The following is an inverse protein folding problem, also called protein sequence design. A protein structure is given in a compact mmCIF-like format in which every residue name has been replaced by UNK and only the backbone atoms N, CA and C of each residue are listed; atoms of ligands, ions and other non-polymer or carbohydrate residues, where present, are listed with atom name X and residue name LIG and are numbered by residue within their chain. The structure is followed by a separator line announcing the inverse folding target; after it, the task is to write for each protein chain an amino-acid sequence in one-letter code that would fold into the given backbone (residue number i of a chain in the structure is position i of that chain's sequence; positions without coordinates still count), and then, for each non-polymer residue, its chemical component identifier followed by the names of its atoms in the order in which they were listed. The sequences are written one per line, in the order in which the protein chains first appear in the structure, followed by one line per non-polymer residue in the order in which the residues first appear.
data_IF_205793330624
#
_entry.id   IF_205793330624
#
_cell.length_a   1.000
_cell.length_b   1.000
_cell.length_c   1.000
_cell.angle_alpha   90.00
_cell.angle_beta   90.00
_cell.angle_gamma   90.00
#
_symmetry.space_group_name_H-M   'P 1'
#
loop_
_entity.id
_entity.type
_entity.pdbx_description
1 polymer ?
#
# COMPACT_ATOMS: atom_id res chain seq x y z
N UNK A 1 20.02 4.09 18.32
CA UNK A 1 20.36 3.64 17.36
C UNK A 1 19.94 2.96 16.73
N UNK A 2 19.95 1.98 15.49
CA UNK A 2 20.02 1.03 14.92
C UNK A 2 21.44 0.72 13.48
N UNK A 3 22.05 -0.16 13.27
CA UNK A 3 22.90 -0.35 12.75
C UNK A 3 23.06 -1.41 12.47
N UNK A 4 24.08 -2.17 11.15
CA UNK A 4 23.81 -3.69 10.67
C UNK A 4 25.98 -3.60 11.22
N UNK A 5 26.17 -4.91 11.57
CA UNK A 5 27.65 -5.72 11.28
C UNK A 5 27.61 -6.40 10.10
N UNK A 6 28.94 -5.22 9.63
CA UNK A 6 29.87 -5.66 8.64
C UNK A 6 31.09 -6.14 8.93
N UNK A 7 30.97 -7.65 8.36
CA UNK A 7 32.11 -8.12 8.82
C UNK A 7 33.72 -7.91 7.63
N UNK A 8 34.80 -6.91 8.05
CA UNK A 8 35.39 -6.30 7.31
C UNK A 8 36.86 -7.32 7.94
N UNK A 9 38.11 -6.97 7.00
CA UNK A 9 39.29 -7.67 6.64
C UNK A 9 40.53 -7.17 8.37
N UNK A 10 39.26 -6.17 8.19
CA UNK A 10 40.04 -5.52 9.15
C UNK A 10 39.78 -5.05 10.76
N UNK A 11 38.39 -5.68 10.76
CA UNK A 11 37.56 -5.45 11.96
C UNK A 11 35.78 -5.37 11.92
N UNK A 12 35.52 -5.32 12.95
CA UNK A 12 33.88 -5.00 12.62
C UNK A 12 33.56 -3.86 12.47
N UNK A 13 33.19 -3.41 11.08
CA UNK A 13 32.70 -2.23 10.77
C UNK A 13 31.19 -1.81 11.01
N UNK A 14 30.74 -0.83 11.36
CA UNK A 14 29.07 -0.86 11.50
C UNK A 14 28.73 0.28 10.68
N UNK A 15 27.99 -0.24 9.85
CA UNK A 15 26.77 0.53 8.72
C UNK A 15 25.42 0.78 10.18
N UNK A 16 25.57 2.33 10.03
CA UNK A 16 23.87 3.27 10.98
C UNK A 16 23.28 3.14 9.89
N UNK A 17 21.73 2.18 10.09
CA UNK A 17 21.05 2.66 9.34
C UNK A 17 20.27 4.00 9.69
N UNK A 18 19.73 3.93 10.76
CA UNK A 18 18.57 5.24 11.89
C UNK A 18 19.35 5.48 12.84
N UNK A 19 19.20 6.89 13.06
CA UNK A 19 19.27 7.65 14.01
C UNK A 19 20.73 8.41 13.30
N UNK A 20 21.22 8.93 12.08
CA UNK A 20 22.37 9.64 12.06
C UNK A 20 22.17 10.88 12.76
N UNK A 21 21.18 11.49 13.10
CA UNK A 21 21.26 12.93 13.89
C UNK A 21 21.88 12.79 15.51
N UNK A 22 21.34 11.07 15.33
CA UNK A 22 21.80 11.22 17.16
C UNK A 22 23.77 10.68 17.11
N UNK A 23 23.96 10.14 15.85
CA UNK A 23 25.35 10.13 15.75
C UNK A 23 26.08 11.39 15.41
N UNK A 24 25.81 12.49 15.01
CA UNK A 24 26.13 13.32 14.61
C UNK A 24 26.05 14.44 16.00
N UNK A 25 25.18 14.45 16.62
CA UNK A 25 24.75 14.89 17.76
C UNK A 25 26.14 14.36 18.99
N UNK A 26 26.29 13.12 18.85
CA UNK A 26 27.32 12.86 20.08
C UNK A 26 28.83 13.07 19.31
N UNK A 27 28.98 13.74 17.78
CA UNK A 27 30.34 13.99 17.71
C UNK A 27 30.22 15.41 17.91
N UNK A 28 29.26 16.03 17.73
CA UNK A 28 29.78 17.26 18.09
C UNK A 28 30.52 17.42 19.36
N UNK A 29 31.37 18.11 19.87
CA UNK A 29 32.38 18.62 20.58
C UNK A 29 31.83 19.24 22.03
N UNK A 30 30.88 20.16 21.76
CA UNK A 30 29.54 20.22 23.40
C UNK A 30 28.92 19.67 23.32
N UNK A 31 28.29 18.65 22.86
CA UNK A 31 27.15 17.82 22.91
C UNK A 31 26.77 16.95 24.23
N UNK A 32 28.16 16.25 23.81
CA UNK A 32 28.54 14.87 25.22
C UNK A 32 29.81 14.68 25.47
N UNK A 33 30.59 15.78 26.24
CA UNK A 33 31.79 15.45 26.39
C UNK A 33 32.57 14.65 27.24
N UNK A 34 31.05 13.12 27.66
CA UNK A 34 31.92 12.04 29.04
C UNK A 34 31.39 10.91 28.11
N UNK A 35 30.29 11.06 26.80
CA UNK A 35 30.29 10.11 26.26
C UNK A 35 31.41 9.23 25.42
N UNK A 36 31.80 8.36 26.25
CA UNK A 36 32.89 7.23 25.55
C UNK A 36 32.36 6.26 24.79
N UNK A 37 31.24 5.94 24.62
CA UNK A 37 30.36 5.09 23.69
C UNK A 37 29.48 5.32 23.58
N UNK A 38 28.51 4.72 22.43
CA UNK A 38 27.38 5.26 21.81
C UNK A 38 26.51 4.21 21.83
N UNK A 39 25.30 4.57 22.58
CA UNK A 39 24.34 3.46 22.35
C UNK A 39 23.43 2.89 21.38
N UNK A 40 24.29 1.54 20.48
CA UNK A 40 23.62 0.88 19.37
C UNK A 40 23.12 -0.03 19.39
N UNK A 41 21.96 -0.51 18.62
CA UNK A 41 20.86 -1.54 18.37
C UNK A 41 21.73 -2.42 17.21
N UNK A 42 22.16 -3.38 17.47
CA UNK A 42 22.95 -4.41 15.97
C UNK A 42 22.15 -5.08 15.85
N UNK A 43 21.32 -4.90 14.13
CA UNK A 43 20.72 -6.08 13.75
C UNK A 43 21.32 -6.88 12.37
N UNK A 44 21.71 -8.33 13.01
CA UNK A 44 22.57 -8.96 11.53
C UNK A 44 20.68 -8.90 10.38
N UNK A 45 20.94 -8.29 8.97
CA UNK A 45 20.09 -7.98 8.16
C UNK A 45 21.00 -7.78 6.89
N UNK A 46 20.30 -8.21 5.67
CA UNK A 46 20.48 -8.28 4.39
C UNK A 46 20.63 -6.37 3.99
N UNK A 47 21.11 -6.76 2.72
CA UNK A 47 20.83 -5.31 1.66
C UNK A 47 19.43 -4.92 1.60
N UNK A 48 18.63 -5.76 1.48
CA UNK A 48 17.49 -5.28 0.96
C UNK A 48 16.58 -5.07 2.76
N UNK A 49 17.02 -5.61 3.36
CA UNK A 49 16.45 -5.22 5.12
C UNK A 49 17.24 -3.85 4.92
N UNK A 50 18.33 -3.94 4.72
CA UNK A 50 18.99 -2.52 5.57
C UNK A 50 18.23 -1.23 4.78
N UNK A 51 18.21 -1.40 3.48
CA UNK A 51 17.03 -0.45 2.74
C UNK A 51 15.74 -1.03 3.51
N UNK A 52 15.26 -1.48 3.92
CA UNK A 52 13.84 -1.35 4.27
C UNK A 52 13.67 -0.27 5.62
N UNK A 53 14.38 -0.80 6.24
CA UNK A 53 15.14 0.12 7.67
C UNK A 53 15.53 1.52 7.56
N UNK A 54 16.47 1.75 6.98
CA UNK A 54 16.93 3.19 6.66
C UNK A 54 15.94 3.74 5.89
N UNK A 55 14.92 3.23 5.18
CA UNK A 55 13.60 3.86 4.28
C UNK A 55 12.21 4.19 5.13
N UNK A 56 11.79 2.89 5.15
CA UNK A 56 10.55 2.65 5.01
C UNK A 56 10.17 2.63 6.56
N UNK A 57 10.94 2.25 7.59
CA UNK A 57 10.78 1.94 8.73
C UNK A 57 10.74 3.77 9.63
N UNK A 58 12.70 4.01 8.92
CA UNK A 58 12.84 5.86 8.97
C UNK A 58 10.88 6.90 8.50
N UNK A 59 10.52 6.49 7.30
CA UNK A 59 9.32 6.84 7.22
C UNK A 59 8.23 6.66 8.28
N UNK A 60 7.95 5.80 8.61
CA UNK A 60 7.25 5.06 9.46
C UNK A 60 6.80 5.57 10.98
N UNK A 61 8.32 6.20 11.52
CA UNK A 61 9.11 6.22 12.37
C UNK A 61 8.27 8.04 12.55
N UNK A 62 9.01 8.66 11.51
CA UNK A 62 8.83 10.15 11.53
C UNK A 62 6.97 10.67 11.36
N UNK A 63 6.18 9.33 10.71
CA UNK A 63 4.74 9.96 10.84
C UNK A 63 4.33 9.43 11.82
N UNK A 64 4.90 8.38 12.89
CA UNK A 64 4.54 8.39 13.89
C UNK A 64 4.84 9.60 15.04
N UNK A 65 5.87 9.85 14.81
CA UNK A 65 6.59 11.31 15.57
C UNK A 65 5.81 12.74 15.27
N UNK A 66 4.61 12.40 14.29
CA UNK A 66 4.13 13.63 13.61
C UNK A 66 4.59 14.65 12.82
N UNK A 67 6.02 14.13 12.37
CA UNK A 67 6.86 14.95 11.10
C UNK A 67 6.16 14.87 9.94
N UNK A 68 6.51 15.66 9.36
CA UNK A 68 5.01 16.25 7.60
C UNK A 68 6.84 15.12 6.80
N UNK A 69 5.82 14.09 6.72
CA UNK A 69 6.90 13.14 5.47
C UNK A 69 6.49 13.81 3.89
N UNK A 70 7.19 14.11 3.50
CA UNK A 70 6.96 14.29 1.83
C UNK A 70 7.20 13.86 1.30
N UNK A 71 6.25 13.35 0.28
CA UNK A 71 6.41 11.67 -1.43
C UNK A 71 7.65 12.34 -1.54
N UNK A 72 7.98 13.57 -1.32
CA UNK A 72 9.64 13.97 -2.26
C UNK A 72 10.64 13.68 -1.02
N UNK A 73 11.10 13.75 -0.25
CA UNK A 73 11.52 13.25 1.18
C UNK A 73 11.80 11.59 0.90
N UNK A 74 10.78 11.07 0.56
CA UNK A 74 10.73 9.79 0.41
C UNK A 74 11.60 9.00 -0.70
N UNK A 75 10.80 9.95 -1.93
CA UNK A 75 11.78 9.75 -3.59
C UNK A 75 13.50 9.90 -3.19
N UNK A 76 13.58 11.36 -2.51
CA UNK A 76 15.25 11.61 -2.39
C UNK A 76 16.06 10.38 -1.70
N UNK A 77 15.34 9.86 -0.48
CA UNK A 77 15.93 8.59 0.29
C UNK A 77 16.14 7.02 -0.43
N UNK A 78 15.05 7.13 -1.61
CA UNK A 78 15.08 6.30 -2.34
C UNK A 78 16.10 6.58 -3.44
N UNK A 79 16.29 7.56 -4.03
CA UNK A 79 17.21 7.65 -5.04
C UNK A 79 18.84 7.68 -4.48
N UNK A 80 18.91 8.55 -2.82
CA UNK A 80 20.34 8.14 -2.49
C UNK A 80 20.28 6.39 -2.51
N UNK A 81 19.78 6.18 -1.64
CA UNK A 81 19.33 4.57 -1.49
C UNK A 81 19.93 3.46 -2.84
N UNK A 82 19.47 3.88 -3.88
CA UNK A 82 19.95 3.53 -5.44
C UNK A 82 21.15 4.14 -5.73
N UNK A 83 21.78 4.83 -4.81
CA UNK A 83 23.32 5.38 -5.64
C UNK A 83 24.06 4.52 -4.50
N UNK A 84 23.79 4.19 -3.46
CA UNK A 84 24.85 3.75 -2.00
C UNK A 84 24.25 2.67 -1.92
N UNK A 85 23.72 1.78 -2.89
CA UNK A 85 23.51 0.39 -2.25
C UNK A 85 24.02 0.09 -4.20
N UNK A 86 23.96 0.60 -4.69
CA UNK A 86 24.20 0.07 -6.15
C UNK A 86 25.99 -0.02 -6.17
N UNK A 87 26.15 -1.27 -5.95
CA UNK A 87 27.65 -1.69 -6.77
C UNK A 87 28.07 -1.60 -7.82
N UNK A 88 29.51 -1.84 -8.37
CA UNK A 88 29.78 -1.79 -9.71
C UNK A 88 29.57 -3.08 -10.19
N UNK A 89 29.28 -4.33 -9.66
CA UNK A 89 28.42 -5.83 -9.78
C UNK A 89 27.68 -5.92 -10.28
N UNK A 90 26.63 -4.85 -9.25
CA UNK A 90 25.30 -5.36 -9.01
C UNK A 90 24.46 -3.34 -8.62
N UNK A 91 23.84 -3.51 -9.87
CA UNK A 91 23.19 -2.10 -10.11
C UNK A 91 22.01 -2.65 -9.52
N UNK A 92 21.48 -1.49 -8.36
CA UNK A 92 20.07 -1.61 -7.62
C UNK A 92 19.11 -0.80 -9.08
N UNK A 93 18.13 -1.71 -9.43
CA UNK A 93 17.00 -1.04 -10.49
C UNK A 93 15.89 -0.61 -9.37
N UNK A 94 14.72 0.09 -9.91
CA UNK A 94 13.72 0.61 -9.38
C UNK A 94 12.49 -0.65 -8.78
N UNK A 95 12.94 -1.90 -9.75
CA UNK A 95 12.05 -3.08 -9.22
C UNK A 95 12.54 -3.78 -7.71
N UNK A 96 14.17 -3.62 -7.77
CA UNK A 96 14.68 -4.50 -6.72
C UNK A 96 14.34 -3.42 -5.19
N UNK A 97 14.43 -1.91 -5.61
CA UNK A 97 14.29 -1.36 -4.42
C UNK A 97 12.90 -1.25 -4.12
N UNK A 98 12.02 -1.37 -5.63
CA UNK A 98 10.38 -1.48 -4.61
C UNK A 98 10.40 -3.01 -4.14
N UNK A 99 10.90 -4.23 -4.24
CA UNK A 99 10.42 -5.29 -3.55
C UNK A 99 11.22 -5.27 -1.93
N UNK A 100 12.17 -5.15 -1.74
CA UNK A 100 12.83 -4.39 -0.77
C UNK A 100 11.99 -3.39 0.39
N UNK A 101 11.49 -2.62 -0.25
CA UNK A 101 10.71 -1.38 0.26
C UNK A 101 9.25 -2.30 0.60
N UNK A 102 9.12 -3.16 0.09
CA UNK A 102 7.75 -4.17 -0.17
C UNK A 102 6.13 -3.26 -0.73
N UNK A 103 6.95 -2.16 -1.54
CA UNK A 103 5.91 -1.27 -1.96
C UNK A 103 5.50 -1.63 -3.78
N UNK A 104 4.57 -1.64 -4.28
CA UNK A 104 4.48 -1.48 -5.50
C UNK A 104 5.53 -0.92 -6.79
N UNK A 105 5.94 -1.18 -7.18
CA UNK A 105 7.09 -0.58 -8.24
C UNK A 105 6.11 0.46 -8.84
N UNK A 106 5.15 0.63 -9.59
CA UNK A 106 4.60 2.25 -9.66
C UNK A 106 4.23 3.46 -8.63
N UNK A 107 4.19 2.48 -7.83
CA UNK A 107 4.23 3.83 -6.61
C UNK A 107 5.69 4.60 -6.36
N UNK A 108 6.89 3.66 -6.46
CA UNK A 108 8.13 3.79 -6.15
C UNK A 108 8.58 4.80 -7.28
N UNK A 109 8.33 4.22 -8.40
CA UNK A 109 8.81 5.02 -9.89
C UNK A 109 7.70 6.29 -10.18
N UNK A 110 6.46 6.37 -9.78
CA UNK A 110 5.73 7.93 -9.55
C UNK A 110 6.18 8.55 -8.43
N UNK A 111 6.40 8.53 -7.77
CA UNK A 111 7.40 9.20 -6.55
C UNK A 111 8.73 9.62 -6.91
N UNK A 112 9.79 8.39 -7.85
CA UNK A 112 10.87 9.25 -8.29
C UNK A 112 10.38 10.45 -9.65
N UNK A 113 9.64 10.23 -10.39
CA UNK A 113 9.00 11.12 -11.48
C UNK A 113 8.93 12.24 -10.78
N UNK A 114 8.02 12.39 -10.08
CA UNK A 114 7.53 13.85 -9.04
C UNK A 114 9.35 14.41 -8.46
N UNK A 115 10.21 13.95 -8.04
CA UNK A 115 11.29 14.47 -7.81
C UNK A 115 12.22 14.62 -9.14
N UNK A 116 11.81 14.50 -10.19
CA UNK A 116 12.73 14.44 -11.49
C UNK A 116 11.88 15.56 -12.29
N UNK A 117 10.51 15.16 -12.67
CA UNK A 117 9.40 16.45 -13.33
C UNK A 117 9.05 17.41 -12.73
N UNK A 118 9.54 17.88 -11.52
CA UNK A 118 8.52 18.97 -11.30
C UNK A 118 10.03 20.35 -10.90
N UNK A 119 9.42 21.26 -11.52
CA UNK A 119 10.29 22.78 -11.27
C UNK A 119 10.54 23.30 -9.82
N UNK A 120 11.38 23.59 -9.60
CA UNK A 120 11.84 23.91 -8.39
C UNK A 120 11.06 24.46 -7.38
N UNK A 121 10.14 25.86 -7.67
CA UNK A 121 8.96 26.29 -7.23
C UNK A 121 7.75 25.24 -6.75
N UNK A 122 7.65 24.34 -8.21
CA UNK A 122 6.51 23.54 -7.51
C UNK A 122 6.57 22.21 -6.56
N UNK A 123 8.25 21.94 -6.52
CA UNK A 123 8.83 21.43 -5.23
C UNK A 123 8.44 21.57 -3.61
N UNK A 124 9.23 22.94 -3.61
CA UNK A 124 9.18 23.53 -2.26
C UNK A 124 7.84 23.37 -2.11
N UNK A 125 6.66 24.21 -2.75
CA UNK A 125 5.32 24.07 -2.54
C UNK A 125 4.68 22.66 -1.74
N UNK A 126 5.30 21.46 -2.74
CA UNK A 126 4.71 20.07 -1.98
C UNK A 126 5.59 20.07 -0.63
N UNK A 127 6.88 20.15 -0.76
CA UNK A 127 7.48 20.09 0.44
C UNK A 127 6.86 20.66 1.85
N UNK A 128 6.64 21.87 1.63
CA UNK A 128 5.78 22.54 3.01
C UNK A 128 4.47 22.05 2.83
N UNK A 129 3.93 20.87 2.10
CA UNK A 129 2.33 20.35 2.19
C UNK A 129 1.48 21.61 1.94
N UNK A 130 1.74 22.69 1.38
CA UNK A 130 0.65 23.56 0.24
C UNK A 130 -0.02 23.05 -0.88
N UNK A 131 0.77 22.21 -1.49
CA UNK A 131 0.03 21.45 -2.73
C UNK A 131 0.05 20.04 -2.20
N UNK A 132 -0.94 19.44 -2.41
CA UNK A 132 -1.78 18.27 -2.31
C UNK A 132 -1.33 17.28 -3.52
N UNK A 133 -0.59 16.05 -2.94
CA UNK A 133 0.46 15.16 -4.27
C UNK A 133 -0.59 15.04 -5.62
N UNK A 134 -1.94 14.78 -5.16
CA UNK A 134 -2.57 14.34 -6.19
C UNK A 134 -2.55 15.62 -7.64
N UNK A 135 -2.24 16.92 -6.41
CA UNK A 135 -2.02 17.88 -7.90
C UNK A 135 -0.74 17.89 -8.38
N UNK A 136 0.28 17.85 -7.63
CA UNK A 136 1.56 17.31 -8.63
C UNK A 136 1.76 16.24 -9.17
N UNK A 137 0.47 15.13 -9.10
CA UNK A 137 1.00 14.36 -10.00
C UNK A 137 0.36 14.56 -11.76
N UNK A 138 -0.57 15.88 -11.46
CA UNK A 138 -1.39 16.42 -12.60
C UNK A 138 -0.25 17.12 -13.27
N UNK A 139 -0.02 18.17 -12.17
CA UNK A 139 1.25 19.18 -13.29
C UNK A 139 2.36 18.14 -13.73
N UNK A 140 2.76 17.23 -13.12
CA UNK A 140 3.75 16.16 -14.25
C UNK A 140 3.57 16.02 -16.01
N UNK A 141 2.56 15.92 -16.03
CA UNK A 141 2.16 16.35 -17.60
C UNK A 141 1.95 17.43 -18.29
N UNK A 142 2.11 18.54 -17.47
CA UNK A 142 2.58 19.77 -18.24
C UNK A 142 4.07 20.20 -18.55
N UNK A 143 4.76 19.98 -20.16
CA UNK A 143 6.34 19.91 -20.40
C UNK A 143 6.47 21.49 -20.19
N UNK A 144 5.97 22.16 -20.10
CA UNK A 144 6.61 23.95 -20.04
C UNK A 144 6.56 24.60 -18.06
N UNK A 145 8.16 24.67 -17.66
CA UNK A 145 8.67 24.87 -16.49
C UNK A 145 7.76 25.98 -15.94
N UNK A 146 7.48 27.04 -16.47
CA UNK A 146 6.86 28.47 -16.44
C UNK A 146 5.24 28.35 -16.07
N UNK A 147 4.94 27.68 -16.83
CA UNK A 147 3.21 27.07 -16.44
C UNK A 147 3.12 25.85 -15.31
N UNK A 148 3.94 25.28 -15.22
CA UNK A 148 3.61 24.44 -14.09
C UNK A 148 3.64 25.21 -12.68
N UNK A 149 4.51 25.98 -12.98
CA UNK A 149 4.81 26.91 -11.47
C UNK A 149 3.90 27.99 -11.45
N UNK A 150 3.20 28.39 -12.76
CA UNK A 150 2.18 29.33 -12.25
C UNK A 150 0.77 28.42 -11.81
N UNK A 151 0.70 27.62 -12.44
CA UNK A 151 -0.80 26.39 -12.42
C UNK A 151 -0.56 26.19 -10.46
N UNK A 152 1.08 25.16 -9.73
CA UNK A 152 1.18 25.10 -8.76
C UNK A 152 0.91 26.38 -7.67
N UNK A 153 1.54 27.74 -8.06
CA UNK A 153 0.97 28.85 -7.31
C UNK A 153 -0.80 29.68 -7.23
N UNK A 154 -1.11 28.96 -8.22
CA UNK A 154 -2.50 28.87 -8.13
C UNK A 154 -3.43 28.03 -7.25
N UNK A 155 -2.92 26.49 -7.12
CA UNK A 155 -2.90 25.21 -6.29
C UNK A 155 -3.02 26.00 -5.39
N UNK A 156 -1.60 26.18 -4.55
CA UNK A 156 -1.44 26.50 -3.24
C UNK A 156 -2.34 27.46 -2.71
N UNK A 157 -3.06 28.43 -3.73
CA UNK A 157 -3.85 29.71 -2.90
C UNK A 157 -5.32 29.03 -2.96
N UNK A 158 -5.43 27.77 -2.53
CA UNK A 158 -6.96 27.44 -2.89
C UNK A 158 -7.90 27.49 -4.31
N UNK A 159 -7.05 28.19 -5.21
CA UNK A 159 -8.08 28.61 -6.30
C UNK A 159 -8.59 27.60 -7.42
N UNK A 160 -8.34 26.48 -7.14
CA UNK A 160 -8.74 24.87 -8.07
C UNK A 160 -8.84 23.92 -7.15
N UNK A 161 -9.85 23.06 -7.92
CA UNK A 161 -9.64 21.26 -7.95
C UNK A 161 -9.01 20.92 -8.52
N UNK A 162 -9.07 19.57 -7.62
CA UNK A 162 -8.27 18.37 -9.35
C UNK A 162 -8.44 18.71 -10.28
N UNK A 163 -10.03 18.59 -10.78
CA UNK A 163 -10.62 18.51 -11.79
C UNK A 163 -10.13 19.74 -12.97
N UNK A 164 -10.21 20.80 -11.86
CA UNK A 164 -10.07 22.06 -12.81
C UNK A 164 -8.78 22.32 -13.31
N UNK A 165 -8.03 21.75 -12.43
CA UNK A 165 -6.15 21.73 -12.61
C UNK A 165 -5.79 20.25 -14.17
N UNK A 166 -6.67 19.53 -13.80
CA UNK A 166 -6.30 18.57 -14.93
C UNK A 166 -7.22 19.16 -16.32
N UNK A 167 -8.00 19.58 -16.36
CA UNK A 167 -8.57 20.28 -17.26
C UNK A 167 -7.60 21.20 -18.19
N UNK A 168 -7.09 22.16 -17.27
CA UNK A 168 -6.05 23.14 -17.85
C UNK A 168 -4.53 22.25 -17.92
N UNK A 169 -4.09 21.54 -18.01
CA UNK A 169 -3.13 20.54 -18.05
C UNK A 169 -3.41 19.80 -19.66
N UNK A 170 -4.42 19.01 -19.43
CA UNK A 170 -5.20 18.44 -20.27
C UNK A 170 -6.37 19.16 -21.12
N UNK A 171 -6.64 19.32 -22.00
CA UNK A 171 -7.43 20.19 -22.86
C UNK A 171 -8.03 19.83 -23.73
N UNK A 172 -7.76 18.60 -24.23
CA UNK A 172 -8.38 17.61 -25.12
C UNK A 172 -9.00 16.36 -24.24
N UNK A 173 -8.63 16.45 -22.84
CA UNK A 173 -9.51 15.53 -22.38
C UNK A 173 -10.95 16.10 -21.56
N UNK A 174 -12.03 14.96 -22.64
CA UNK A 174 -12.95 15.24 -22.13
C UNK A 174 -13.65 14.17 -21.09
N UNK A 175 -13.73 14.24 -19.41
CA UNK A 175 -13.31 13.26 -18.79
C UNK A 175 -15.14 12.45 -18.96
N UNK A 176 -15.34 11.77 -19.49
CA UNK A 176 -16.90 10.56 -19.72
C UNK A 176 -17.72 11.67 -18.28
N UNK A 177 -18.98 11.76 -18.92
CA UNK A 177 -19.63 12.88 -18.28
C UNK A 177 -20.13 11.71 -17.21
N UNK A 178 -19.49 11.32 -16.45
CA UNK A 178 -20.47 11.17 -15.16
C UNK A 178 -21.66 12.04 -14.80
N UNK A 179 -22.78 11.75 -15.73
CA UNK A 179 -23.87 11.82 -15.36
C UNK A 179 -24.31 11.35 -13.50
N UNK A 180 -24.29 11.99 -12.90
CA UNK A 180 -24.88 11.42 -11.59
C UNK A 180 -26.02 10.72 -11.66
N UNK A 181 -26.12 9.61 -11.74
CA UNK A 181 -27.24 8.37 -11.88
C UNK A 181 -28.25 8.57 -11.08
N UNK A 182 -29.19 9.51 -10.88
CA UNK A 182 -30.09 9.85 -10.40
C UNK A 182 -30.01 8.79 -9.35
N UNK A 183 -30.10 8.72 -8.12
CA UNK A 183 -30.45 8.24 -6.75
C UNK A 183 -31.88 7.51 -6.76
N UNK A 184 -31.78 6.25 -7.43
CA UNK A 184 -33.04 5.20 -7.23
C UNK A 184 -33.70 5.53 -9.07
N UNK A 185 -32.42 5.29 -10.02
CA UNK A 185 -33.12 4.24 -11.04
C UNK A 185 -33.07 2.88 -10.69
N UNK A 186 -34.18 2.26 -10.74
CA UNK A 186 -33.96 0.13 -10.61
C UNK A 186 -33.62 0.53 -11.70
N UNK A 187 -32.23 -0.28 -11.99
CA UNK A 187 -31.99 -1.04 -13.11
C UNK A 187 -32.87 -2.06 -13.50
N UNK A 188 -33.79 -1.93 -14.71
CA UNK A 188 -34.07 -3.35 -14.70
C UNK A 188 -33.46 -4.38 -15.60
N UNK A 189 -33.63 -4.98 -14.14
CA UNK A 189 -32.26 -5.79 -14.14
C UNK A 189 -32.95 -6.80 -15.26
N UNK A 190 -32.55 -7.79 -16.06
CA UNK A 190 -32.90 -9.16 -16.94
C UNK A 190 -33.45 -10.36 -15.44
N UNK A 191 -34.31 -10.26 -15.75
CA UNK A 191 -34.81 -11.89 -14.89
C UNK A 191 -34.85 -11.51 -13.84
N UNK A 192 -35.54 -11.98 -12.90
CA UNK A 192 -35.75 -12.35 -11.72
C UNK A 192 -34.74 -12.58 -10.25
N UNK A 193 -33.55 -11.87 -10.67
CA UNK A 193 -32.51 -11.80 -9.91
C UNK A 193 -32.85 -11.53 -8.46
N UNK A 194 -33.72 -10.38 -8.46
CA UNK A 194 -34.22 -9.44 -6.94
C UNK A 194 -35.00 -10.62 -6.30
N UNK A 195 -35.84 -11.48 -7.27
CA UNK A 195 -36.53 -12.57 -6.22
C UNK A 195 -35.47 -13.59 -5.78
N UNK A 196 -34.27 -14.22 -6.56
CA UNK A 196 -33.81 -15.14 -5.82
C UNK A 196 -32.67 -14.47 -5.16
N UNK A 197 -32.53 -13.53 -5.13
CA UNK A 197 -31.80 -12.66 -4.21
C UNK A 197 -32.20 -12.60 -2.81
N UNK A 198 -33.83 -12.33 -2.75
CA UNK A 198 -34.90 -12.54 -1.65
C UNK A 198 -34.87 -13.22 -1.00
N UNK A 199 -34.97 -14.80 -1.96
CA UNK A 199 -35.78 -15.89 -1.12
C UNK A 199 -34.03 -16.88 -0.92
N UNK A 200 -33.29 -16.60 -1.50
CA UNK A 200 -31.78 -16.91 -0.71
C UNK A 200 -31.62 -16.04 0.50
N UNK A 201 -31.71 -14.90 0.63
CA UNK A 201 -31.66 -14.21 1.91
C UNK A 201 -32.37 -15.01 2.94
N UNK A 202 -33.87 -15.19 2.45
CA UNK A 202 -34.80 -15.53 3.49
C UNK A 202 -34.19 -16.94 3.93
N UNK A 203 -33.85 -18.01 3.06
CA UNK A 203 -33.41 -18.62 3.67
C UNK A 203 -31.96 -19.46 3.96
N UNK A 204 -31.12 -18.46 3.51
CA UNK A 204 -29.55 -18.66 4.64
C UNK A 204 -29.45 -16.78 5.73
N UNK A 205 -30.67 -16.58 6.00
CA UNK A 205 -30.90 -15.56 7.17
C UNK A 205 -29.61 -14.57 6.67
N UNK A 206 -29.29 -14.42 5.76
CA UNK A 206 -27.70 -13.76 5.53
C UNK A 206 -28.09 -12.62 4.36
N UNK A 207 -27.58 -11.38 3.92
CA UNK A 207 -27.74 -10.53 2.77
C UNK A 207 -27.08 -11.10 2.24
N UNK A 208 -28.08 -11.70 1.00
CA UNK A 208 -27.23 -12.28 -0.26
C UNK A 208 -27.08 -11.70 -1.23
N UNK A 209 -25.87 -11.18 -2.12
CA UNK A 209 -25.66 -10.13 -3.51
C UNK A 209 -25.80 -11.32 -4.51
N UNK A 210 -26.35 -10.62 -5.32
CA UNK A 210 -26.23 -11.95 -6.69
C UNK A 210 -25.42 -10.85 -8.03
N UNK A 211 -24.29 -11.06 -8.24
CA UNK A 211 -23.94 -9.92 -9.70
C UNK A 211 -23.78 -10.59 -10.20
N UNK A 212 -24.42 -11.02 -11.38
CA UNK A 212 -24.06 -11.29 -12.90
C UNK A 212 -23.23 -10.37 -13.69
N UNK A 213 -21.95 -10.69 -14.40
CA UNK A 213 -21.76 -10.10 -15.10
C UNK A 213 -21.48 -10.62 -17.06
N UNK A 214 -22.64 -9.44 -17.66
CA UNK A 214 -23.22 -9.44 -18.50
C UNK A 214 -22.58 -10.24 -19.74
N UNK A 215 -21.13 -9.72 -19.57
CA UNK A 215 -19.99 -9.89 -20.82
C UNK A 215 -19.49 -11.17 -20.78
N UNK A 216 -19.29 -11.27 -19.20
CA UNK A 216 -18.36 -13.19 -18.98
C UNK A 216 -19.08 -14.42 -18.79
N UNK A 217 -20.87 -14.55 -18.74
CA UNK A 217 -21.59 -15.51 -17.83
C UNK A 217 -20.69 -16.02 -16.87
N UNK A 218 -20.51 -15.38 -15.97
CA UNK A 218 -19.98 -15.63 -14.37
C UNK A 218 -20.71 -14.73 -13.54
N UNK A 219 -21.39 -15.81 -12.56
CA UNK A 219 -22.46 -15.18 -11.62
C UNK A 219 -21.62 -15.27 -10.73
N UNK A 220 -21.19 -14.33 -9.79
CA UNK A 220 -20.60 -13.71 -8.29
C UNK A 220 -22.02 -13.89 -7.47
N UNK A 221 -21.76 -14.90 -6.63
CA UNK A 221 -22.76 -15.12 -5.00
C UNK A 221 -21.87 -14.08 -4.02
N UNK A 222 -22.15 -13.32 -3.08
CA UNK A 222 -21.56 -12.70 -2.09
C UNK A 222 -22.36 -12.88 -0.96
N UNK A 223 -21.85 -13.66 0.03
CA UNK A 223 -22.73 -13.85 1.76
C UNK A 223 -22.12 -13.38 2.59
N UNK A 224 -21.83 -11.95 3.27
CA UNK A 224 -21.50 -12.00 4.73
C UNK A 224 -21.87 -12.61 5.63
N UNK A 225 -21.20 -13.48 6.35
CA UNK A 225 -21.11 -14.30 7.25
C UNK A 225 -20.26 -13.56 8.65
N UNK A 226 -21.29 -13.63 9.81
CA UNK A 226 -20.94 -12.85 11.06
C UNK A 226 -20.24 -13.89 11.90
N UNK A 227 -20.29 -15.07 11.84
CA UNK A 227 -19.97 -15.94 12.35
C UNK A 227 -19.44 -17.46 11.70
N UNK A 228 -18.26 -18.33 12.16
CA UNK A 228 -17.75 -19.40 11.64
C UNK A 228 -19.35 -20.59 12.06
N UNK A 229 -20.24 -20.97 12.73
CA UNK A 229 -21.26 -21.24 12.83
C UNK A 229 -22.30 -21.15 11.75
N UNK A 230 -22.37 -19.69 10.99
CA UNK A 230 -23.32 -19.46 10.45
C UNK A 230 -22.51 -20.21 9.06
N UNK A 231 -21.57 -20.03 8.83
CA UNK A 231 -21.00 -20.43 7.65
C UNK A 231 -20.62 -21.92 7.31
N UNK A 232 -20.74 -22.87 8.67
CA UNK A 232 -20.87 -24.21 8.38
C UNK A 232 -22.29 -24.11 7.50
N UNK A 233 -23.71 -23.74 8.20
CA UNK A 233 -24.51 -23.82 8.20
C UNK A 233 -25.31 -23.53 6.62
N UNK A 234 -24.29 -22.32 5.90
CA UNK A 234 -23.82 -21.87 4.76
C UNK A 234 -24.04 -23.18 3.83
N UNK A 235 -22.22 -23.62 4.41
CA UNK A 235 -22.24 -25.04 3.14
C UNK A 235 -22.66 -26.05 3.16
N UNK A 236 -22.97 -27.10 4.26
CA UNK A 236 -23.84 -27.51 4.54
C UNK A 236 -25.09 -27.50 3.86
N UNK A 237 -25.64 -26.80 3.67
CA UNK A 237 -27.46 -26.26 2.54
C UNK A 237 -27.26 -26.22 1.65
N UNK A 238 -25.66 -25.18 0.73
CA UNK A 238 -25.02 -25.24 -0.36
C UNK A 238 -25.19 -26.64 -0.63
N UNK A 239 -24.21 -27.84 -0.14
CA UNK A 239 -23.83 -28.50 -0.65
C UNK A 239 -24.90 -29.97 -0.44
N UNK A 240 -26.10 -29.57 0.40
CA UNK A 240 -27.59 -30.37 -0.15
C UNK A 240 -28.06 -29.87 -1.12
N UNK A 241 -28.07 -28.48 -1.73
CA UNK A 241 -28.23 -28.34 -3.01
C UNK A 241 -27.47 -28.67 -4.08
N UNK A 242 -26.44 -28.57 -4.33
CA UNK A 242 -25.52 -28.67 -5.15
C UNK A 242 -25.66 -30.43 -5.75
N UNK A 243 -25.87 -31.26 -5.04
CA UNK A 243 -25.62 -32.55 -5.06
C UNK A 243 -27.38 -33.20 -5.83
N UNK A 244 -27.86 -31.66 -6.04
CA UNK A 244 -29.70 -32.18 -7.09
C UNK A 244 -29.41 -31.62 -8.76
N UNK A 245 -28.16 -30.75 -9.04
CA UNK A 245 -27.47 -31.08 -10.12
C UNK A 245 -26.67 -30.70 -10.73
N UNK A 246 -25.90 -32.00 -11.06
CA UNK A 246 -25.12 -31.99 -11.66
C UNK A 246 -24.18 -31.38 -12.90
N UNK A 247 -25.02 -30.23 -13.18
CA UNK A 247 -23.65 -28.84 -14.22
C UNK A 247 -24.05 -27.94 -14.04
N UNK A 248 -23.68 -27.68 -12.31
CA UNK A 248 -23.18 -26.89 -11.32
C UNK A 248 -21.81 -26.34 -11.78
N UNK A 249 -20.99 -25.71 -12.35
CA UNK A 249 -19.61 -25.54 -12.96
C UNK A 249 -18.82 -24.04 -12.01
N UNK A 250 -19.47 -23.86 -10.80
CA UNK A 250 -18.52 -22.98 -10.21
C UNK A 250 -16.78 -22.88 -9.26
N UNK A 251 -16.45 -21.81 -8.72
CA UNK A 251 -15.46 -22.09 -7.90
C UNK A 251 -16.22 -20.90 -6.79
N UNK A 252 -16.02 -21.78 -5.76
CA UNK A 252 -16.09 -20.73 -4.46
C UNK A 252 -14.91 -20.44 -3.85
N UNK A 253 -15.13 -18.67 -3.67
CA UNK A 253 -13.82 -17.84 -2.97
C UNK A 253 -14.23 -17.60 -2.01
N UNK A 254 -13.68 -17.90 -0.82
CA UNK A 254 -14.00 -17.71 0.69
C UNK A 254 -12.75 -16.27 1.35
N UNK A 255 -13.58 -15.45 1.45
CA UNK A 255 -12.26 -14.14 1.74
C UNK A 255 -12.92 -13.98 3.42
N UNK A 256 -11.69 -14.16 4.08
CA UNK A 256 -12.19 -13.53 5.52
C UNK A 256 -10.51 -13.16 6.08
N UNK A 257 -11.49 -11.67 6.98
CA UNK A 257 -10.83 -10.75 6.88
C UNK A 257 -9.58 -11.13 8.23
N UNK A 258 -9.76 -11.76 9.64
CA UNK A 258 -9.03 -12.36 10.56
C UNK A 258 -8.46 -13.51 10.33
N UNK A 259 -7.03 -13.46 10.78
CA UNK A 259 -5.78 -15.08 10.22
C UNK A 259 -6.32 -15.82 10.93
N UNK A 260 -7.08 -15.52 12.65
CA UNK A 260 -6.50 -16.54 13.58
C UNK A 260 -8.47 -17.34 13.39
N UNK A 261 -9.15 -16.97 12.99
CA UNK A 261 -10.42 -17.18 12.09
C UNK A 261 -9.77 -18.20 11.11
N UNK A 262 -9.31 -17.69 9.92
CA UNK A 262 -8.57 -18.47 8.76
C UNK A 262 -8.07 -19.54 9.26
N UNK A 263 -7.54 -19.71 10.16
CA UNK A 263 -6.08 -21.08 10.43
C UNK A 263 -7.41 -22.01 11.03
N UNK A 264 -8.13 -21.45 12.04
CA UNK A 264 -9.61 -22.39 12.54
C UNK A 264 -10.42 -23.15 11.87
N UNK A 265 -10.85 -22.10 10.29
CA UNK A 265 -10.98 -22.85 9.41
C UNK A 265 -10.77 -23.83 8.52
N UNK A 266 -8.98 -23.47 8.08
CA UNK A 266 -8.62 -24.54 7.47
C UNK A 266 -8.25 -25.71 7.99
N UNK A 267 -7.89 -25.94 9.66
CA UNK A 267 -8.13 -27.12 10.03
C UNK A 267 -9.58 -27.82 10.57
N UNK A 268 -10.77 -27.29 10.52
CA UNK A 268 -11.82 -28.14 10.18
C UNK A 268 -12.27 -28.41 8.85
N UNK A 269 -11.99 -28.02 8.08
CA UNK A 269 -12.47 -28.23 6.64
C UNK A 269 -11.32 -29.14 6.08
N UNK A 270 -10.07 -30.24 7.23
CA UNK A 270 -9.51 -30.45 6.50
C UNK A 270 -8.32 -30.51 5.85
N UNK A 271 -8.21 -29.10 5.25
CA UNK A 271 -7.18 -28.78 4.60
C UNK A 271 -5.39 -28.22 5.50
N UNK A 272 -5.50 -29.10 6.67
CA UNK A 272 -4.45 -28.26 7.75
C UNK A 272 -4.36 -29.65 8.63
N UNK A 273 -3.61 -30.57 8.74
CA UNK A 273 -3.23 -31.40 9.57
C UNK A 273 -2.72 -30.86 10.68
N UNK A 274 -1.70 -30.18 11.05
CA UNK A 274 -0.62 -29.63 11.89
C UNK A 274 -1.63 -28.58 12.88
N UNK A 275 -2.22 -29.30 14.22
CA UNK A 275 -2.87 -28.05 15.20
C UNK A 275 -1.63 -27.00 15.86
N UNK A 276 -0.52 -27.08 15.86
CA UNK A 276 0.71 -26.70 16.28
C UNK A 276 1.27 -25.36 15.81
N UNK A 277 1.15 -24.26 15.00
CA UNK A 277 1.39 -23.34 14.52
C UNK A 277 1.61 -22.10 14.75
N UNK A 278 1.16 -22.04 16.20
CA UNK A 278 1.19 -21.36 17.63
C UNK A 278 1.46 -21.72 18.53
N UNK A 279 3.39 -22.02 18.10
CA UNK A 279 4.19 -21.85 19.65
C UNK A 279 4.40 -20.27 19.45
N UNK A 280 4.21 -19.10 20.07
CA UNK A 280 5.06 -18.26 20.20
C UNK A 280 6.74 -18.71 20.93
N UNK A 281 7.42 -18.42 19.93
CA UNK A 281 8.77 -18.66 20.52
C UNK A 281 9.01 -17.96 21.86
N UNK A 282 8.74 -18.84 23.05
CA UNK A 282 8.85 -17.77 24.23
C UNK A 282 10.15 -18.45 24.82
N UNK A 283 10.85 -17.20 25.04
CA UNK A 283 11.89 -16.99 26.35
C UNK A 283 13.60 -17.58 25.59
N UNK A 284 14.29 -17.00 26.98
CA UNK A 284 14.65 -15.91 26.59
C UNK A 284 15.87 -15.01 26.27
#
# INVERSE_FOLDING_TARGET
MIARKIDTPEGHTVEVLLGWERLEAFTHPDAFPRATSIPLGIIDCNLSEAAFYAIEYAAQDQKAAGLITSPLLYAAAAQTAIELFSRPDQIWKIQTLANALCIARPTLSNRLRLLRGLAPRTRELLQQGLIKPEFAKILLAEPSPERQEHLATRAARGMMSTRSLYRLVHPDYEPPRKIAAPRGQKKHRLGDIGGMERALSESYGTPTTIAMDAGQQKGYVEMPFHSLSGLKGLLDKLDQQISTDPLARGTLTLKVDNKQEANALLLELGANTDPDLDTPDSTP
#
